data_IF_458731779717
#
_entry.id   IF_458731779717
#
_cell.length_a   1.000
_cell.length_b   1.000
_cell.length_c   1.000
_cell.angle_alpha   90.00
_cell.angle_beta   90.00
_cell.angle_gamma   90.00
#
_symmetry.space_group_name_H-M   'P 1'
#
loop_
_entity.id
_entity.type
_entity.pdbx_description
1 polymer ?
#
# COMPACT_ATOMS: atom_id res chain seq x y z
N UNK A 1 -10.59 -49.21 -28.21
CA UNK A 1 -9.39 -49.21 -27.64
C UNK A 1 -8.67 -48.11 -28.09
N UNK A 2 -8.38 -46.59 -28.04
CA UNK A 2 -8.54 -45.83 -26.64
C UNK A 2 -9.27 -44.42 -27.64
N UNK A 3 -10.43 -44.03 -26.44
CA UNK A 3 -10.31 -42.65 -27.00
C UNK A 3 -9.58 -41.35 -26.29
N UNK A 4 -9.33 -40.47 -26.89
CA UNK A 4 -8.34 -39.49 -27.12
C UNK A 4 -9.08 -38.19 -26.43
N UNK A 5 -8.77 -38.31 -25.12
CA UNK A 5 -9.33 -37.03 -24.14
C UNK A 5 -8.58 -35.79 -24.73
N UNK A 6 -9.31 -34.71 -25.50
CA UNK A 6 -8.75 -33.92 -25.42
C UNK A 6 -9.05 -32.88 -24.34
N UNK A 7 -8.01 -32.52 -23.43
CA UNK A 7 -8.03 -31.55 -22.23
C UNK A 7 -8.87 -29.86 -23.27
N UNK A 8 -9.70 -29.61 -23.31
CA UNK A 8 -10.24 -28.54 -23.24
C UNK A 8 -9.93 -27.30 -22.54
N UNK A 9 -8.51 -26.66 -23.22
CA UNK A 9 -8.21 -25.25 -22.36
C UNK A 9 -9.37 -24.24 -22.14
N UNK A 10 -9.40 -24.42 -21.05
CA UNK A 10 -9.91 -23.33 -20.46
C UNK A 10 -9.60 -22.08 -20.99
N UNK A 11 -10.57 -21.30 -21.85
CA UNK A 11 -10.21 -20.06 -21.84
C UNK A 11 -9.52 -19.39 -20.89
N UNK A 12 -8.32 -18.41 -20.98
CA UNK A 12 -7.98 -17.11 -20.26
C UNK A 12 -8.56 -16.61 -20.25
N UNK A 13 -9.09 -15.61 -19.50
CA UNK A 13 -9.28 -14.44 -19.34
C UNK A 13 -8.05 -13.37 -20.33
N UNK A 14 -8.78 -12.36 -21.08
CA UNK A 14 -7.82 -11.95 -21.57
C UNK A 14 -6.61 -10.93 -21.10
N UNK A 15 -5.39 -11.21 -20.95
CA UNK A 15 -4.43 -10.68 -20.25
C UNK A 15 -3.48 -11.56 -18.91
N UNK A 16 -4.31 -12.13 -18.76
CA UNK A 16 -3.20 -13.40 -17.82
C UNK A 16 -2.73 -14.21 -18.62
N UNK A 17 -0.91 -13.93 -18.81
CA UNK A 17 -0.31 -14.97 -19.16
C UNK A 17 0.16 -15.84 -17.86
N UNK A 18 -0.28 -17.08 -18.80
CA UNK A 18 0.17 -18.38 -18.32
C UNK A 18 0.81 -19.15 -17.52
N UNK A 19 2.09 -19.21 -18.41
CA UNK A 19 3.32 -18.63 -18.12
C UNK A 19 4.16 -17.60 -17.04
N UNK A 20 3.41 -16.90 -16.93
CA UNK A 20 4.40 -15.80 -15.92
C UNK A 20 4.23 -16.16 -14.48
N UNK A 21 4.80 -15.67 -13.72
CA UNK A 21 5.10 -16.64 -12.04
C UNK A 21 4.37 -16.39 -11.27
N UNK A 22 3.46 -17.29 -10.40
CA UNK A 22 2.17 -17.05 -9.58
C UNK A 22 3.08 -16.78 -8.51
N UNK A 23 4.14 -16.52 -7.74
CA UNK A 23 4.84 -15.56 -6.79
C UNK A 23 6.05 -15.20 -7.00
N UNK A 24 5.86 -13.74 -6.77
CA UNK A 24 7.26 -12.84 -6.90
C UNK A 24 7.68 -11.75 -5.87
N UNK A 25 9.00 -11.72 -5.79
CA UNK A 25 9.18 -11.08 -5.03
C UNK A 25 9.12 -9.60 -4.79
N UNK A 26 8.97 -8.53 -4.35
CA UNK A 26 9.19 -7.32 -4.67
C UNK A 26 10.60 -6.92 -4.93
N UNK A 27 12.05 -7.00 -4.63
CA UNK A 27 12.79 -7.25 -5.33
C UNK A 27 12.68 -7.92 -6.58
N UNK A 28 12.28 -8.24 -7.20
CA UNK A 28 11.97 -8.67 -8.62
C UNK A 28 10.93 -7.85 -9.38
N UNK A 29 10.30 -7.09 -8.62
CA UNK A 29 9.29 -6.07 -9.04
C UNK A 29 9.70 -4.70 -9.36
N UNK A 30 9.34 -4.36 -10.15
CA UNK A 30 9.58 -2.81 -10.71
C UNK A 30 7.62 -2.05 -11.05
N UNK A 31 8.13 -0.46 -11.50
CA UNK A 31 6.87 0.18 -11.62
C UNK A 31 6.19 -0.50 -13.49
N UNK A 32 6.87 -1.35 -14.09
CA UNK A 32 6.21 -1.87 -14.96
C UNK A 32 5.68 -3.31 -14.87
N UNK A 33 5.61 -3.55 -13.72
CA UNK A 33 5.25 -5.05 -13.44
C UNK A 33 3.83 -5.18 -12.49
N UNK A 34 3.16 -3.39 -12.61
CA UNK A 34 1.80 -3.48 -12.55
C UNK A 34 0.70 -4.60 -12.79
N UNK A 35 0.72 -5.09 -13.92
CA UNK A 35 0.51 -6.00 -14.48
C UNK A 35 0.20 -7.59 -13.74
N UNK A 36 1.06 -7.58 -13.17
CA UNK A 36 1.43 -8.70 -12.53
C UNK A 36 1.04 -9.01 -11.18
N UNK A 37 1.12 -7.50 -10.30
CA UNK A 37 1.31 -7.83 -9.32
C UNK A 37 0.56 -6.56 -8.65
N UNK A 38 -0.08 -6.04 -9.29
CA UNK A 38 -0.83 -5.38 -8.98
C UNK A 38 -0.03 -3.59 -8.40
N UNK A 39 -0.79 -2.23 -8.47
CA UNK A 39 -0.16 -0.58 -8.45
C UNK A 39 0.62 -0.99 -6.70
N UNK A 40 0.25 -1.53 -5.97
CA UNK A 40 0.50 -1.35 -4.61
C UNK A 40 2.14 -2.24 -4.28
N UNK A 41 2.10 -3.50 -5.14
CA UNK A 41 3.40 -4.57 -5.16
C UNK A 41 4.61 -3.75 -5.63
N UNK A 42 3.92 -3.52 -7.09
CA UNK A 42 4.85 -2.54 -8.32
C UNK A 42 5.30 -1.39 -7.21
N UNK A 43 4.72 -0.45 -6.59
CA UNK A 43 5.37 0.73 -5.95
C UNK A 43 6.42 0.04 -4.73
N UNK A 44 6.01 -1.01 -4.31
CA UNK A 44 7.12 -1.42 -3.13
C UNK A 44 8.31 -2.04 -3.81
N UNK A 45 8.35 -2.64 -5.32
CA UNK A 45 9.43 -3.24 -5.87
C UNK A 45 9.92 -1.72 -6.68
N UNK A 46 9.42 -0.81 -7.11
CA UNK A 46 10.03 0.16 -7.40
C UNK A 46 10.73 0.96 -6.32
N UNK A 47 10.17 1.00 -4.77
CA UNK A 47 11.15 1.52 -3.98
C UNK A 47 12.20 1.05 -3.68
N UNK A 48 12.17 -0.21 -3.44
CA UNK A 48 13.55 -1.47 -3.16
C UNK A 48 14.67 -0.90 -4.37
N UNK A 49 14.01 -1.08 -5.81
CA UNK A 49 14.94 -0.40 -6.36
C UNK A 49 16.00 1.00 -6.57
N UNK A 50 14.96 1.64 -6.14
CA UNK A 50 15.39 3.05 -5.90
C UNK A 50 16.20 2.83 -4.57
N UNK A 51 17.16 1.77 -3.59
CA UNK A 51 17.11 1.87 -2.62
C UNK A 51 16.72 2.60 -1.14
N UNK A 52 15.31 2.37 -1.01
CA UNK A 52 14.21 2.61 0.07
C UNK A 52 14.30 1.61 0.64
N UNK A 53 14.36 1.52 2.50
CA UNK A 53 14.31 0.43 2.76
C UNK A 53 12.84 0.45 2.99
N UNK A 54 12.43 -0.88 2.74
CA UNK A 54 10.85 -1.28 2.38
C UNK A 54 11.19 -2.58 2.79
N UNK A 55 10.09 -3.23 3.87
CA UNK A 55 10.07 -4.72 4.44
C UNK A 55 9.98 -6.15 3.79
N UNK A 56 10.86 -6.83 3.52
CA UNK A 56 10.80 -8.08 2.28
C UNK A 56 9.73 -8.18 2.27
N UNK A 57 9.46 -8.56 1.46
CA UNK A 57 8.19 -9.37 1.19
C UNK A 57 8.09 -10.09 -0.68
N UNK A 58 7.09 -10.47 -0.63
CA UNK A 58 7.05 -11.33 -1.83
C UNK A 58 4.76 -11.18 -2.40
N UNK A 59 4.80 -10.85 -3.69
CA UNK A 59 3.15 -11.29 -3.76
C UNK A 59 2.90 -12.35 -4.45
N UNK A 60 1.36 -12.67 -4.29
CA UNK A 60 0.55 -13.50 -4.72
C UNK A 60 0.43 -12.95 -6.09
N UNK A 61 0.66 -12.97 -7.09
CA UNK A 61 0.68 -12.52 -8.88
C UNK A 61 -0.87 -12.98 -9.53
N UNK A 62 -1.34 -11.80 -10.19
CA UNK A 62 -2.51 -12.03 -11.04
C UNK A 62 -2.44 -13.81 -11.86
N UNK A 63 -1.42 -14.10 -12.47
CA UNK A 63 -1.33 -15.64 -11.96
C UNK A 63 -1.97 -16.51 -11.51
N UNK A 64 -1.02 -16.27 -10.62
CA UNK A 64 -1.43 -17.45 -9.66
C UNK A 64 -2.99 -17.18 -8.86
N UNK A 65 -3.13 -16.14 -9.20
CA UNK A 65 -5.26 -15.55 -8.74
C UNK A 65 -5.62 -16.59 -9.52
N UNK A 66 -5.51 -16.37 -10.95
CA UNK A 66 -5.78 -16.88 -12.25
C UNK A 66 -5.74 -18.43 -11.94
N UNK A 67 -4.65 -18.61 -11.39
CA UNK A 67 -4.64 -20.62 -11.23
C UNK A 67 -5.55 -20.70 -10.03
N UNK A 68 -5.75 -20.08 -9.11
CA UNK A 68 -6.94 -20.71 -7.92
C UNK A 68 -8.37 -20.75 -8.49
N UNK A 69 -8.30 -19.50 -9.08
CA UNK A 69 -9.79 -19.65 -9.54
C UNK A 69 -10.46 -20.76 -10.60
N UNK A 70 -9.33 -21.08 -11.26
CA UNK A 70 -9.03 -22.25 -12.38
C UNK A 70 -9.18 -23.45 -11.64
N UNK A 71 -8.27 -24.05 -10.62
CA UNK A 71 -8.32 -24.89 -9.70
C UNK A 71 -9.11 -25.03 -8.81
N UNK A 72 -9.69 -24.08 -8.32
CA UNK A 72 -11.14 -24.55 -7.53
C UNK A 72 -12.03 -24.82 -8.10
N UNK A 73 -12.08 -24.55 -9.90
CA UNK A 73 -13.20 -24.57 -10.69
C UNK A 73 -14.52 -23.51 -10.18
N UNK A 74 -14.23 -22.51 -9.96
CA UNK A 74 -14.95 -21.88 -9.70
C UNK A 74 -15.64 -19.88 -10.47
N UNK A 75 -14.40 -20.01 -11.70
CA UNK A 75 -14.32 -19.38 -12.43
C UNK A 75 -15.80 -18.56 -13.43
N UNK A 76 -16.07 -19.76 -13.50
CA UNK A 76 -17.49 -19.71 -14.25
C UNK A 76 -18.97 -19.28 -13.60
N UNK A 77 -18.82 -20.17 -12.64
CA UNK A 77 -19.91 -19.75 -11.56
C UNK A 77 -20.02 -18.65 -10.58
N UNK A 78 -18.64 -17.74 -10.62
CA UNK A 78 -18.58 -16.53 -10.32
C UNK A 78 -19.43 -15.78 -11.56
N UNK A 79 -18.44 -15.89 -12.77
CA UNK A 79 -18.57 -15.05 -13.75
C UNK A 79 -20.58 -15.20 -14.39
N UNK A 80 -21.12 -16.07 -14.09
CA UNK A 80 -22.67 -16.23 -14.30
C UNK A 80 -23.36 -15.32 -13.26
N UNK A 81 -22.45 -15.50 -11.67
CA UNK A 81 -23.41 -14.71 -10.91
C UNK A 81 -23.15 -13.10 -10.77
N UNK A 82 -22.02 -12.69 -11.80
CA UNK A 82 -21.62 -11.15 -12.13
C UNK A 82 -22.58 -10.54 -13.28
N UNK A 83 -23.16 -11.97 -14.33
CA UNK A 83 -23.75 -11.53 -15.27
C UNK A 83 -25.21 -10.62 -15.16
N UNK A 84 -25.25 -9.71 -15.81
CA UNK A 84 -26.63 -9.01 -15.43
C UNK A 84 -26.93 -8.00 -14.40
N UNK A 85 -25.82 -7.98 -13.63
CA UNK A 85 -25.98 -7.12 -12.07
C UNK A 85 -26.17 -5.67 -11.99
N UNK A 86 -26.91 -4.79 -12.09
CA UNK A 86 -27.15 -3.58 -11.92
C UNK A 86 -26.46 -3.01 -10.81
N UNK A 87 -25.69 -2.26 -11.53
CA UNK A 87 -24.95 -0.93 -10.35
C UNK A 87 -25.95 -0.49 -9.15
N UNK A 88 -26.85 -0.02 -9.37
CA UNK A 88 -27.97 0.46 -8.64
C UNK A 88 -28.80 -0.55 -7.48
N UNK A 89 -28.94 -1.82 -8.19
CA UNK A 89 -29.65 -2.69 -6.85
C UNK A 89 -28.54 -3.51 -5.72
N UNK A 90 -28.27 -2.45 -4.92
CA UNK A 90 -27.40 -3.07 -3.76
C UNK A 90 -28.10 -4.63 -3.25
N UNK A 91 -29.21 -4.76 -3.10
CA UNK A 91 -29.61 -6.35 -2.52
C UNK A 91 -29.24 -7.30 -3.48
N UNK A 92 -29.14 -7.22 -4.54
CA UNK A 92 -28.56 -8.69 -5.49
C UNK A 92 -26.67 -8.50 -5.40
N UNK A 93 -26.38 -6.83 -5.81
CA UNK A 93 -24.91 -6.98 -5.32
C UNK A 93 -24.69 -7.32 -4.15
N UNK A 94 -25.49 -7.62 -2.72
CA UNK A 94 -25.01 -7.80 -1.64
C UNK A 94 -24.96 -9.54 -1.81
N UNK A 95 -26.06 -10.23 -1.86
CA UNK A 95 -26.71 -11.04 -2.68
C UNK A 95 -25.16 -12.33 -3.03
N UNK A 96 -25.12 -11.57 -4.32
CA UNK A 96 -23.92 -11.75 -5.44
C UNK A 96 -22.52 -11.87 -4.49
N UNK A 97 -22.21 -10.82 -4.03
CA UNK A 97 -21.24 -10.65 -3.33
C UNK A 97 -20.96 -11.54 -1.94
N UNK A 98 -21.97 -11.76 -1.26
CA UNK A 98 -21.50 -12.76 -0.06
C UNK A 98 -21.30 -14.49 -1.00
N UNK A 99 -22.37 -14.84 -1.76
CA UNK A 99 -22.37 -16.12 -2.50
C UNK A 99 -20.88 -16.31 -3.06
N UNK A 100 -20.72 -15.14 -3.88
CA UNK A 100 -19.17 -15.54 -4.72
C UNK A 100 -17.89 -15.60 -3.36
N UNK A 101 -17.78 -14.71 -2.51
CA UNK A 101 -17.18 -14.90 -1.25
C UNK A 101 -16.99 -16.33 -0.45
N UNK A 102 -18.15 -16.05 -0.17
CA UNK A 102 -17.91 -17.75 1.03
C UNK A 102 -17.32 -18.57 -0.29
N UNK A 103 -17.71 -18.99 -1.57
CA UNK A 103 -17.27 -19.94 -2.35
C UNK A 103 -15.21 -19.68 -2.14
N UNK A 104 -15.29 -18.49 -2.47
CA UNK A 104 -13.59 -18.25 -2.54
C UNK A 104 -12.96 -18.59 -1.24
N UNK A 105 -13.71 -18.29 0.04
CA UNK A 105 -12.76 -18.42 1.09
C UNK A 105 -12.99 -19.85 1.35
N UNK A 106 -13.88 -20.54 0.69
CA UNK A 106 -14.17 -22.29 1.27
C UNK A 106 -13.20 -22.92 0.25
N UNK A 107 -13.38 -22.53 -0.60
CA UNK A 107 -12.10 -23.30 -1.50
C UNK A 107 -10.92 -23.62 -0.87
N UNK A 108 -10.14 -25.16 -1.29
CA UNK A 108 -8.78 -25.02 -1.11
C UNK A 108 -8.16 -24.31 -1.84
N UNK A 109 -6.50 -24.20 -1.37
CA UNK A 109 -5.75 -23.34 -2.48
C UNK A 109 -5.09 -24.94 -3.14
N UNK A 110 -5.09 -24.97 -4.42
CA UNK A 110 -4.19 -26.54 -5.18
C UNK A 110 -2.52 -26.70 -4.48
N UNK A 111 -2.46 -28.10 -3.97
CA UNK A 111 -1.14 -28.24 -3.58
C UNK A 111 0.24 -27.60 -4.26
N UNK A 112 0.15 -27.15 -5.63
CA UNK A 112 1.25 -27.22 -6.50
C UNK A 112 1.18 -25.37 -5.95
N UNK A 113 0.33 -24.49 -5.81
CA UNK A 113 -0.03 -23.14 -5.20
C UNK A 113 0.28 -23.06 -4.17
N UNK A 114 -0.19 -23.97 -2.90
CA UNK A 114 0.18 -23.87 -1.75
C UNK A 114 1.67 -24.00 -1.48
N UNK A 115 2.53 -25.25 -2.04
CA UNK A 115 3.69 -25.08 -2.23
C UNK A 115 4.97 -23.85 -2.74
N UNK A 116 4.55 -22.90 -3.68
CA UNK A 116 5.36 -21.91 -3.85
C UNK A 116 4.49 -20.94 -3.33
N UNK A 117 3.62 -20.83 -2.35
CA UNK A 117 3.26 -19.76 -1.25
C UNK A 117 3.79 -19.83 -0.11
N UNK A 118 4.20 -21.45 0.44
CA UNK A 118 5.07 -22.17 0.94
C UNK A 118 6.33 -21.64 1.28
N UNK A 119 6.70 -22.09 0.29
CA UNK A 119 8.25 -21.98 -0.06
C UNK A 119 8.45 -20.28 -0.17
N UNK A 120 7.98 -19.16 -0.81
CA UNK A 120 8.11 -17.87 -0.24
C UNK A 120 7.78 -17.28 1.17
N UNK A 121 6.77 -17.64 1.88
CA UNK A 121 6.71 -17.57 2.93
C UNK A 121 8.18 -18.32 3.92
N UNK A 122 8.86 -19.47 3.29
CA UNK A 122 9.74 -19.96 4.21
C UNK A 122 11.02 -19.45 3.94
N UNK A 123 11.31 -18.83 2.76
CA UNK A 123 12.30 -18.22 2.69
C UNK A 123 12.31 -16.99 2.83
N UNK A 124 10.95 -15.73 2.86
CA UNK A 124 10.99 -14.41 3.78
C UNK A 124 11.15 -14.77 5.28
N UNK A 125 11.16 -15.90 5.80
CA UNK A 125 11.31 -16.41 7.15
C UNK A 125 12.80 -16.69 7.46
N UNK A 126 13.32 -17.11 6.58
CA UNK A 126 15.23 -17.54 6.98
C UNK A 126 15.73 -15.50 6.49
N UNK A 127 15.13 -15.41 5.17
CA UNK A 127 16.18 -13.82 5.56
C UNK A 127 15.17 -12.89 6.93
N UNK A 128 14.23 -12.98 6.92
CA UNK A 128 14.26 -12.10 8.64
C UNK A 128 14.76 -13.28 9.77
N UNK A 129 15.55 -13.80 9.75
CA UNK A 129 15.46 -15.02 11.08
C UNK A 129 14.73 -14.79 12.13
N UNK A 130 13.61 -15.33 11.41
CA UNK A 130 12.63 -15.85 12.44
C UNK A 130 11.91 -17.11 12.09
N UNK A 131 11.67 -17.76 12.53
CA UNK A 131 11.01 -19.32 12.08
C UNK A 131 9.54 -19.33 11.38
N UNK A 132 8.89 -18.08 11.97
CA UNK A 132 7.66 -17.69 11.39
C UNK A 132 7.67 -16.48 11.53
N UNK A 133 8.26 -15.27 10.51
CA UNK A 133 7.74 -14.20 10.23
C UNK A 133 6.24 -13.35 10.29
N UNK A 134 6.28 -12.37 11.22
CA UNK A 134 4.69 -11.79 10.78
C UNK A 134 4.80 -11.39 10.00
N UNK A 135 3.29 -10.98 8.88
CA UNK A 135 3.16 -10.56 8.08
C UNK A 135 2.06 -9.74 7.70
N UNK A 136 2.42 -8.95 6.83
CA UNK A 136 0.94 -8.13 6.26
C UNK A 136 0.64 -8.79 5.42
N UNK A 137 -0.54 -9.60 5.27
CA UNK A 137 -1.30 -9.56 3.73
C UNK A 137 -2.53 -8.70 3.34
N UNK A 138 -2.16 -8.48 2.44
CA UNK A 138 -2.79 -7.00 1.60
C UNK A 138 -3.20 -7.00 0.20
N UNK A 139 -4.10 -6.71 -0.54
CA UNK A 139 -4.78 -6.82 -1.78
C UNK A 139 -4.12 -5.70 -1.95
N UNK A 140 -3.37 -5.80 -3.52
CA UNK A 140 -2.99 -5.12 -4.51
C UNK A 140 -3.44 -5.61 -5.99
N UNK A 141 -4.42 -4.60 -6.09
CA UNK A 141 -5.44 -4.32 -7.71
C UNK A 141 -4.83 -4.12 -8.94
N UNK A 142 -4.70 -4.69 -9.82
CA UNK A 142 -4.60 -3.82 -10.79
C UNK A 142 -4.85 -2.66 -11.88
N UNK A 143 -5.95 -2.56 -11.04
CA UNK A 143 -6.88 -1.09 -11.76
C UNK A 143 -6.76 0.00 -10.65
N UNK A 144 -5.76 -0.05 -9.32
CA UNK A 144 -5.82 1.12 -8.64
C UNK A 144 -5.15 2.21 -9.10
N UNK A 145 -4.25 2.11 -10.41
CA UNK A 145 -4.00 3.48 -10.71
C UNK A 145 -4.12 4.14 -12.03
N UNK A 146 -5.56 3.56 -12.37
CA UNK A 146 -6.07 4.51 -13.45
C UNK A 146 -6.39 5.60 -13.22
N UNK A 147 -6.28 6.32 -13.86
CA UNK A 147 -7.04 8.17 -13.45
C UNK A 147 -8.34 8.05 -13.24
N UNK A 148 -8.32 8.53 -12.32
CA UNK A 148 -10.09 9.10 -11.41
C UNK A 148 -10.51 7.33 -10.95
N UNK A 149 -9.49 6.15 -10.82
CA UNK A 149 -9.81 4.90 -10.22
C UNK A 149 -9.45 4.92 -8.81
N UNK A 150 -9.64 5.82 -7.83
CA UNK A 150 -9.27 5.93 -6.64
C UNK A 150 -10.60 4.60 -5.67
N UNK A 151 -9.41 3.13 -5.61
CA UNK A 151 -10.05 2.20 -5.02
C UNK A 151 -9.47 2.39 -3.61
N UNK A 152 -9.06 3.35 -3.23
CA UNK A 152 -8.49 3.78 -1.42
C UNK A 152 -9.48 3.48 -0.84
N UNK A 153 -8.81 2.57 0.52
CA UNK A 153 -9.90 2.63 1.76
C UNK A 153 -10.81 0.89 1.24
N UNK A 154 -11.16 0.30 0.47
CA UNK A 154 -12.28 -0.34 -0.20
C UNK A 154 -11.57 -1.87 -0.17
N UNK A 155 -10.21 -1.95 0.09
CA UNK A 155 -9.33 -3.28 0.11
C UNK A 155 -9.16 -3.91 1.90
N UNK A 156 -8.56 -5.23 2.15
CA UNK A 156 -8.64 -5.64 3.31
C UNK A 156 -7.07 -5.84 3.22
N UNK A 157 -6.87 -4.95 4.45
CA UNK A 157 -5.45 -5.57 5.34
C UNK A 157 -5.32 -6.40 6.45
N UNK A 158 -4.59 -7.16 6.52
CA UNK A 158 -4.63 -8.49 7.87
C UNK A 158 -3.29 -8.19 8.17
N UNK A 159 -2.98 -7.64 9.82
CA UNK A 159 -1.86 -7.42 9.84
C UNK A 159 -1.59 -8.87 10.99
N UNK A 160 -0.33 -8.25 10.96
CA UNK A 160 0.55 -9.71 12.00
C UNK A 160 -0.06 -10.86 11.96
N UNK A 161 -0.36 -11.65 10.49
CA UNK A 161 -0.45 -12.79 10.25
C UNK A 161 1.01 -13.72 10.44
N UNK A 162 0.62 -14.31 11.28
CA UNK A 162 1.84 -15.98 10.87
C UNK A 162 1.54 -17.39 11.01
N UNK A 163 2.65 -18.24 10.40
CA UNK A 163 2.36 -19.61 10.12
C UNK A 163 1.38 -19.19 8.66
N UNK A 164 1.80 -20.54 8.08
CA UNK A 164 1.39 -20.76 6.68
C UNK A 164 0.14 -21.21 6.54
N UNK A 165 -0.76 -21.41 7.17
CA UNK A 165 -2.28 -21.68 7.13
C UNK A 165 -3.14 -20.43 7.65
N UNK A 166 -2.64 -19.40 8.17
CA UNK A 166 -3.39 -18.29 8.15
C UNK A 166 -2.62 -17.25 7.38
N UNK A 167 -1.31 -17.19 6.51
CA UNK A 167 -1.44 -16.79 5.61
C UNK A 167 -2.22 -17.21 4.47
N UNK A 168 -2.15 -18.63 4.30
CA UNK A 168 -2.97 -19.03 3.37
C UNK A 168 -4.50 -18.77 2.79
N UNK A 169 -5.09 -18.73 4.42
CA UNK A 169 -6.32 -18.05 4.88
C UNK A 169 -6.67 -17.02 4.44
N UNK A 170 -5.45 -15.83 5.04
CA UNK A 170 -5.77 -14.69 4.20
C UNK A 170 -5.41 -13.79 2.96
N UNK A 171 -4.90 -14.50 2.75
CA UNK A 171 -4.79 -14.29 0.68
C UNK A 171 -5.99 -15.27 0.32
N UNK A 172 -6.57 -15.62 0.78
CA UNK A 172 -8.27 -15.98 0.05
C UNK A 172 -9.45 -15.10 0.43
N UNK A 173 -9.16 -14.77 1.35
CA UNK A 173 -10.20 -13.39 2.14
C UNK A 173 -9.52 -12.35 1.03
N UNK A 174 -8.21 -11.72 1.13
CA UNK A 174 -7.55 -10.38 0.07
C UNK A 174 -8.43 -10.99 -1.21
N UNK A 175 -8.66 -12.23 -1.77
CA UNK A 175 -8.46 -12.71 -3.24
C UNK A 175 -11.00 -11.92 -3.15
N UNK A 176 -11.42 -12.67 -2.23
CA UNK A 176 -12.24 -12.32 -1.76
C UNK A 176 -12.93 -10.83 -2.01
N UNK A 177 -11.89 -10.29 -1.01
CA UNK A 177 -12.18 -8.65 -1.28
C UNK A 177 -12.54 -8.32 -2.39
N UNK A 178 -11.88 -8.71 -3.42
CA UNK A 178 -12.35 -7.96 -4.81
C UNK A 178 -14.04 -7.81 -5.12
N UNK A 179 -14.47 -8.92 -4.43
CA UNK A 179 -15.52 -9.72 -4.98
C UNK A 179 -17.11 -8.36 -3.47
N UNK A 180 -16.38 -7.57 -3.36
CA UNK A 180 -17.20 -6.66 -1.99
C UNK A 180 -18.26 -6.09 -3.08
N UNK A 181 -19.41 -5.70 -2.49
CA UNK A 181 -20.69 -5.48 -3.55
C UNK A 181 -20.26 -3.93 -3.95
N UNK A 182 -19.94 -3.01 -2.99
CA UNK A 182 -19.19 -1.80 -3.16
C UNK A 182 -18.29 -2.08 -4.65
N UNK A 183 -16.96 -2.79 -4.45
CA UNK A 183 -16.08 -3.26 -5.57
C UNK A 183 -16.69 -3.55 -6.84
N UNK A 184 -17.90 -4.67 -6.58
CA UNK A 184 -18.86 -4.86 -7.97
C UNK A 184 -19.40 -4.00 -8.26
N UNK A 185 -20.53 -2.97 -7.52
CA UNK A 185 -20.90 -2.12 -7.73
C UNK A 185 -20.13 -1.13 -8.94
N UNK A 186 -18.82 -0.97 -8.53
CA UNK A 186 -17.81 0.38 -8.95
C UNK A 186 -17.39 0.11 -10.45
N UNK A 187 -17.43 -1.61 -10.26
CA UNK A 187 -16.58 -1.94 -11.60
C UNK A 187 -17.74 -2.00 -12.81
N UNK A 188 -18.94 -2.11 -12.25
CA UNK A 188 -20.23 -1.89 -13.45
C UNK A 188 -20.22 -0.71 -13.76
N UNK A 189 -20.55 0.48 -12.81
CA UNK A 189 -20.57 1.67 -12.93
C UNK A 189 -19.37 2.33 -14.05
N UNK A 190 -17.89 1.75 -14.21
CA UNK A 190 -17.33 2.61 -14.54
C UNK A 190 -16.72 1.41 -16.45
N UNK A 191 -18.06 -0.12 -15.79
CA UNK A 191 -17.79 -0.03 -17.52
C UNK A 191 -16.62 -1.40 -17.68
N UNK A 192 -15.93 -1.97 -16.56
CA UNK A 192 -14.90 -2.90 -16.18
C UNK A 192 -15.53 -3.97 -16.32
N UNK A 193 -14.98 -4.90 -17.46
CA UNK A 193 -15.59 -6.26 -17.74
C UNK A 193 -15.17 -7.27 -16.40
N UNK A 194 -16.49 -7.70 -15.66
CA UNK A 194 -15.84 -8.31 -14.59
C UNK A 194 -14.69 -9.94 -14.82
N UNK A 195 -14.88 -10.39 -15.68
CA UNK A 195 -13.71 -11.65 -16.02
C UNK A 195 -12.27 -10.78 -16.92
N UNK A 196 -11.86 -9.37 -16.86
CA UNK A 196 -10.85 -9.03 -17.12
C UNK A 196 -10.10 -8.55 -15.42
N UNK A 197 -10.77 -8.67 -14.18
CA UNK A 197 -10.19 -8.05 -13.17
C UNK A 197 -9.53 -9.51 -12.74
N UNK A 198 -8.27 -8.86 -12.34
CA UNK A 198 -7.74 -9.93 -11.67
C UNK A 198 -6.73 -8.91 -10.23
N UNK A 199 -6.25 -9.68 -8.80
CA UNK A 199 -6.07 -8.81 -7.90
C UNK A 199 -4.65 -9.84 -7.69
N UNK A 200 -4.11 -9.02 -6.72
CA UNK A 200 -2.61 -9.27 -6.59
C UNK A 200 -2.79 -9.41 -5.13
N UNK A 201 -2.19 -10.35 -4.18
CA UNK A 201 -1.96 -10.10 -2.85
C UNK A 201 -0.94 -10.08 -2.21
N UNK A 202 -0.18 -9.24 -1.63
CA UNK A 202 1.22 -9.35 -0.86
C UNK A 202 1.14 -9.36 0.11
N UNK A 203 2.51 -10.18 0.62
CA UNK A 203 2.63 -10.87 1.65
C UNK A 203 3.54 -10.49 2.39
N UNK A 204 3.78 -8.99 2.91
CA UNK A 204 5.21 -8.05 3.58
C UNK A 204 5.61 -8.52 5.02
N UNK A 205 6.35 -8.87 5.35
CA UNK A 205 6.96 -8.55 6.52
C UNK A 205 6.76 -7.73 7.51
N UNK A 206 6.09 -7.75 8.17
CA UNK A 206 5.96 -6.44 9.65
C UNK A 206 7.05 -6.01 9.92
N UNK A 207 6.72 -4.54 10.32
CA UNK A 207 7.59 -3.94 11.11
C UNK A 207 6.92 -3.96 12.71
N UNK A 208 7.82 -4.54 13.66
CA UNK A 208 6.94 -4.56 14.79
C UNK A 208 7.27 -3.47 15.48
N UNK A 209 6.42 -2.20 15.11
CA UNK A 209 6.36 -0.69 15.43
C UNK A 209 6.26 -1.06 16.10
N UNK A 210 7.29 0.47 17.11
CA UNK A 210 7.18 1.20 17.81
C UNK A 210 6.02 2.28 17.93
N UNK A 211 6.09 2.67 16.83
CA UNK A 211 5.85 4.08 16.06
C UNK A 211 5.33 4.08 14.92
N UNK A 212 4.35 4.48 14.23
CA UNK A 212 4.50 4.40 12.89
C UNK A 212 2.97 6.02 12.59
N UNK A 213 2.73 5.97 11.28
CA UNK A 213 2.36 6.76 10.60
C UNK A 213 2.73 7.51 8.96
N UNK A 214 2.13 8.80 8.47
CA UNK A 214 2.21 8.75 7.41
C UNK A 214 2.93 9.92 7.64
N UNK A 215 3.70 10.45 6.11
CA UNK A 215 4.16 11.84 5.80
C UNK A 215 3.70 12.42 4.46
N UNK A 216 4.10 13.16 4.34
CA UNK A 216 3.22 14.12 3.17
C UNK A 216 4.96 15.00 2.40
N UNK A 217 5.09 14.83 1.44
CA UNK A 217 6.28 16.04 0.76
C UNK A 217 6.00 17.43 0.56
N UNK A 218 5.08 17.51 1.25
CA UNK A 218 4.46 18.71 1.21
C UNK A 218 3.10 19.13 1.97
N UNK A 219 3.06 20.37 2.51
CA UNK A 219 1.94 20.38 3.49
C UNK A 219 0.68 20.63 3.19
N UNK A 220 -0.09 19.38 3.64
CA UNK A 220 -1.53 19.11 2.85
C UNK A 220 -2.23 19.95 3.22
N UNK A 221 -2.48 20.57 4.13
CA UNK A 221 -3.57 21.99 3.83
C UNK A 221 -3.47 23.41 3.42
N UNK A 222 -2.07 23.48 3.45
CA UNK A 222 -1.46 24.59 2.77
C UNK A 222 -1.16 24.45 1.33
N UNK A 223 -0.82 23.16 0.44
CA UNK A 223 0.12 23.23 -1.03
C UNK A 223 1.63 23.65 -0.84
N UNK A 224 2.04 23.77 0.60
CA UNK A 224 3.08 24.31 0.58
C UNK A 224 4.37 22.95 0.19
N UNK A 225 5.51 23.50 -1.03
CA UNK A 225 6.03 22.10 -1.64
C UNK A 225 7.50 22.18 -0.51
N UNK A 226 7.57 23.44 0.18
CA UNK A 226 9.06 23.59 0.60
C UNK A 226 9.51 22.55 2.30
N UNK A 227 7.81 21.88 2.70
CA UNK A 227 8.25 21.38 3.78
C UNK A 227 7.84 20.02 3.52
N UNK A 228 8.33 18.69 4.51
CA UNK A 228 7.55 17.85 4.76
C UNK A 228 6.78 17.84 5.75
N UNK A 229 5.41 16.86 6.19
CA UNK A 229 4.50 17.23 6.99
C UNK A 229 4.84 15.75 7.35
N UNK A 230 5.06 15.64 9.07
CA UNK A 230 5.25 13.70 9.57
C UNK A 230 3.91 13.83 10.51
N UNK A 231 2.69 12.72 10.49
CA UNK A 231 2.30 12.70 11.34
C UNK A 231 2.71 11.35 12.18
N UNK A 232 2.55 11.26 13.53
CA UNK A 232 3.11 9.95 13.95
C UNK A 232 2.24 9.78 14.95
N UNK A 233 2.00 7.97 15.65
CA UNK A 233 1.57 7.43 16.65
C UNK A 233 2.01 6.62 17.10
N UNK A 234 2.35 6.07 18.51
CA UNK A 234 2.91 4.83 18.58
C UNK A 234 1.87 3.68 18.30
N UNK A 235 2.64 2.53 18.01
CA UNK A 235 2.30 1.18 17.71
C UNK A 235 2.15 1.22 15.78
N UNK A 236 1.36 0.50 15.53
CA UNK A 236 1.30 0.41 14.20
C UNK A 236 0.28 1.53 13.57
N UNK A 237 0.42 1.68 12.65
CA UNK A 237 0.01 2.70 11.98
C UNK A 237 -1.50 2.72 11.66
N UNK A 238 -2.52 1.52 11.65
CA UNK A 238 -3.74 1.81 11.59
C UNK A 238 -4.82 2.90 12.46
N UNK A 239 -4.41 3.22 13.26
CA UNK A 239 -4.47 4.35 14.02
C UNK A 239 -4.24 5.46 12.69
N UNK A 240 -3.30 6.05 12.70
CA UNK A 240 -2.93 7.05 11.67
C UNK A 240 -3.81 7.08 10.39
N UNK A 241 -3.77 5.92 10.11
CA UNK A 241 -4.57 5.95 8.81
C UNK A 241 -6.21 5.84 8.67
N UNK A 242 -6.62 5.08 9.57
CA UNK A 242 -8.18 5.54 10.00
C UNK A 242 -8.52 6.78 10.53
N UNK A 243 -7.76 7.44 11.39
CA UNK A 243 -8.03 8.96 11.93
C UNK A 243 -8.78 8.23 12.67
N UNK A 244 -8.55 7.16 13.55
CA UNK A 244 -8.95 6.94 14.91
C UNK A 244 -8.97 8.23 16.00
N UNK A 245 -7.70 8.04 15.64
CA UNK A 245 -6.25 9.19 16.66
C UNK A 245 -6.28 10.55 16.02
N UNK A 246 -5.97 11.25 17.28
CA UNK A 246 -5.17 13.05 16.74
C UNK A 246 -3.49 12.39 16.77
N UNK A 247 -2.70 12.67 16.00
CA UNK A 247 -1.76 11.91 15.75
C UNK A 247 -0.32 13.24 16.54
N UNK A 248 0.56 13.09 16.89
CA UNK A 248 1.82 14.14 16.76
C UNK A 248 1.87 14.63 15.43
N UNK A 249 2.78 15.73 15.23
CA UNK A 249 2.49 16.69 13.95
C UNK A 249 3.64 16.96 13.82
N UNK A 250 4.58 16.67 13.24
CA UNK A 250 6.08 17.60 12.88
C UNK A 250 6.03 18.20 11.40
N UNK A 251 6.25 19.42 11.28
CA UNK A 251 6.91 19.91 10.02
C UNK A 251 8.53 19.92 10.01
N UNK A 252 8.44 19.89 9.02
CA UNK A 252 10.46 19.60 8.74
C UNK A 252 10.61 20.43 7.61
N UNK A 253 11.54 21.45 7.57
CA UNK A 253 12.22 22.01 5.88
C UNK A 253 12.99 21.07 5.60
N UNK A 254 12.17 21.49 3.71
CA UNK A 254 13.19 20.27 2.58
C UNK A 254 14.84 20.69 3.16
N UNK A 255 14.93 21.79 2.93
CA UNK A 255 16.69 22.35 2.84
C UNK A 255 17.14 21.87 3.88
N UNK A 256 17.12 22.28 5.08
CA UNK A 256 17.89 22.02 6.09
C UNK A 256 17.78 20.93 6.62
N UNK A 257 16.51 20.53 6.54
CA UNK A 257 16.29 19.36 7.08
C UNK A 257 15.84 19.31 9.02
N UNK A 258 15.68 20.47 9.36
CA UNK A 258 15.50 20.96 10.53
C UNK A 258 13.91 20.82 10.75
N UNK A 259 13.69 20.56 11.97
CA UNK A 259 11.82 20.33 12.80
C UNK A 259 11.69 21.77 12.69
N UNK A 260 10.52 22.46 12.15
CA UNK A 260 10.25 24.14 12.26
C UNK A 260 9.07 23.97 13.02
N UNK A 261 8.24 23.44 12.74
CA UNK A 261 7.05 22.97 14.04
C UNK A 261 6.80 21.78 14.64
N UNK A 262 6.50 21.65 15.78
CA UNK A 262 5.91 20.40 16.50
C UNK A 262 4.72 20.88 17.18
N UNK A 263 3.70 19.83 16.94
CA UNK A 263 2.76 19.56 17.44
C UNK A 263 2.65 18.32 18.47
N UNK A 264 2.51 18.16 19.70
CA UNK A 264 2.50 16.58 20.63
C UNK A 264 0.96 16.14 20.99
N UNK A 265 0.00 15.72 20.10
CA UNK A 265 -1.17 15.25 20.93
C UNK A 265 -1.22 14.67 22.00
N UNK A 266 -2.19 14.43 22.42
CA UNK A 266 -2.53 13.12 23.63
C UNK A 266 -3.43 12.10 22.98
N UNK A 267 -1.88 11.62 23.05
CA UNK A 267 -2.16 10.14 22.03
C UNK A 267 -2.94 8.66 22.95
N UNK A 268 -4.55 8.15 23.09
CA UNK A 268 -5.32 7.15 24.22
C UNK A 268 -4.62 6.12 23.04
N UNK A 269 -4.98 5.68 22.25
CA UNK A 269 -5.07 4.28 21.85
C UNK A 269 -3.96 4.59 21.06
N UNK A 270 -3.52 2.98 20.71
CA UNK A 270 -2.43 2.38 19.91
C UNK A 270 -2.61 1.19 19.53
N UNK A 271 -2.18 0.15 18.23
CA UNK A 271 -2.43 -0.91 18.27
C UNK A 271 -1.01 -1.30 17.86
N UNK A 272 -1.43 -2.59 18.99
CA UNK A 272 0.10 -3.51 18.70
C UNK A 272 0.29 -5.18 18.06
N UNK A 273 1.16 -5.50 18.58
CA UNK A 273 0.45 -7.29 18.67
C UNK A 273 0.35 -7.68 19.83
N UNK A 274 -0.99 -8.36 19.91
CA UNK A 274 -1.17 -9.28 20.93
C UNK A 274 -0.37 -10.67 20.63
N UNK A 275 0.62 -11.22 21.79
CA UNK A 275 1.70 -12.34 21.41
C UNK A 275 0.80 -13.48 21.84
N UNK A 276 -0.28 -13.53 22.37
CA UNK A 276 -1.01 -14.57 23.00
C UNK A 276 -2.14 -15.21 21.69
N UNK A 277 -2.30 -13.74 21.17
CA UNK A 277 -3.44 -14.41 20.24
C UNK A 277 -2.85 -13.81 19.01
N UNK A 278 -1.74 -13.97 18.95
CA UNK A 278 -1.19 -13.25 17.36
C UNK A 278 -2.02 -12.52 16.20
N UNK A 279 -2.52 -11.49 16.97
CA UNK A 279 -3.14 -10.03 16.03
C UNK A 279 -2.55 -9.01 16.18
N UNK A 280 -3.10 -7.99 15.83
CA UNK A 280 -3.32 -6.82 15.75
C UNK A 280 -4.51 -6.41 16.73
N UNK A 281 -4.28 -5.74 17.78
CA UNK A 281 -5.27 -5.45 18.62
C UNK A 281 -5.34 -3.54 19.26
N UNK A 282 -6.57 -3.02 18.93
CA UNK A 282 -5.98 -1.47 20.08
C UNK A 282 -6.04 -2.00 21.04
N UNK A 283 -5.00 -1.16 21.72
CA UNK A 283 -4.71 -1.14 23.47
C UNK A 283 -4.81 0.28 23.83
N UNK A 284 -4.74 1.14 24.98
CA UNK A 284 -4.67 2.36 25.38
C UNK A 284 -3.25 2.28 26.07
N UNK A 285 -3.03 3.67 25.37
CA UNK A 285 -1.55 3.96 25.40
C UNK A 285 -1.71 4.82 26.97
N UNK A 286 -0.42 4.11 28.12
CA UNK A 286 -0.51 3.97 29.62
C UNK A 286 -0.70 5.73 29.40
N UNK A 287 -0.59 6.30 30.45
CA UNK A 287 -1.37 7.79 30.77
C UNK A 287 0.32 8.77 30.61
N UNK A 288 1.11 7.72 31.36
CA UNK A 288 2.59 8.61 31.17
C UNK A 288 2.85 8.70 30.00
N UNK A 289 2.68 7.85 28.87
CA UNK A 289 3.52 8.23 27.74
C UNK A 289 2.65 8.94 26.91
N UNK A 290 0.90 9.28 26.79
CA UNK A 290 -0.17 9.91 25.86
C UNK A 290 0.14 11.44 25.32
N UNK A 291 1.19 11.88 26.39
CA UNK A 291 1.39 13.07 26.20
C UNK A 291 3.41 13.27 26.03
N UNK A 292 3.55 12.20 25.26
CA UNK A 292 5.33 11.91 25.17
C UNK A 292 5.52 12.36 23.20
N UNK A 293 6.18 13.26 22.79
CA UNK A 293 6.57 12.85 21.59
C UNK A 293 6.41 11.07 21.32
N UNK A 294 6.04 10.95 20.14
CA UNK A 294 5.44 9.36 20.21
C UNK A 294 7.10 8.72 18.63
N UNK A 295 8.23 9.86 18.17
CA UNK A 295 9.43 9.41 17.83
C UNK A 295 10.39 10.07 18.15
N UNK A 296 11.46 9.51 17.46
CA UNK A 296 12.73 10.51 18.24
C UNK A 296 13.35 11.32 16.93
N UNK A 297 13.81 12.66 17.55
CA UNK A 297 14.21 13.29 16.38
C UNK A 297 15.44 13.30 15.04
N UNK A 298 15.85 12.21 15.67
CA UNK A 298 16.67 11.48 14.61
C UNK A 298 16.03 10.96 13.35
N UNK A 299 15.28 10.24 14.11
CA UNK A 299 14.03 9.46 13.37
C UNK A 299 13.20 10.18 12.34
N UNK A 300 12.72 11.56 12.97
CA UNK A 300 11.97 12.57 12.12
C UNK A 300 12.89 12.55 11.16
N UNK A 301 14.52 13.34 11.37
CA UNK A 301 14.99 13.59 10.28
C UNK A 301 15.61 12.62 9.35
N UNK A 302 15.95 11.28 10.01
CA UNK A 302 15.74 10.01 8.57
C UNK A 302 14.68 9.70 7.43
N UNK A 303 13.26 10.09 8.26
CA UNK A 303 12.22 9.97 7.65
C UNK A 303 12.22 11.48 7.02
N UNK A 304 12.47 12.01 6.88
CA UNK A 304 12.50 13.51 5.95
C UNK A 304 13.62 13.66 4.81
N UNK A 305 14.74 12.83 5.49
CA UNK A 305 15.50 12.69 3.84
C UNK A 305 15.29 11.42 3.29
N UNK A 306 14.53 9.99 3.93
CA UNK A 306 14.11 9.25 3.13
C UNK A 306 12.97 9.52 2.30
N UNK A 307 11.91 10.96 2.34
CA UNK A 307 11.06 11.38 2.07
C UNK A 307 11.23 12.18 0.44
N UNK A 308 12.72 12.59 0.78
CA UNK A 308 12.86 13.69 -0.40
C UNK A 308 13.42 12.81 -1.10
N UNK A 309 14.53 11.86 -1.10
CA UNK A 309 14.51 10.54 -1.98
C UNK A 309 13.93 10.24 -2.91
N UNK A 310 12.48 9.58 -2.18
CA UNK A 310 11.01 9.13 -2.73
C UNK A 310 10.97 10.11 -3.73
N UNK A 311 10.35 11.22 -3.02
CA UNK A 311 9.70 12.67 -4.30
C UNK A 311 10.86 12.89 -4.95
N UNK A 312 11.65 12.66 -5.15
CA UNK A 312 13.04 12.93 -5.89
C UNK A 312 12.86 11.73 -7.48
N UNK A 313 12.63 10.94 -6.91
CA UNK A 313 12.32 9.64 -7.41
C UNK A 313 11.53 9.77 -8.62
N UNK A 314 10.27 9.50 -8.08
CA UNK A 314 8.82 9.90 -8.51
C UNK A 314 8.35 11.22 -9.39
N UNK A 315 9.57 11.97 -8.81
CA UNK A 315 9.81 13.46 -9.64
C UNK A 315 8.14 14.72 -9.78
N UNK A 316 7.63 14.40 -7.85
CA UNK A 316 5.92 14.71 -7.26
C UNK A 316 6.03 14.59 -6.18
N UNK A 317 4.82 15.16 -5.51
CA UNK A 317 4.76 15.24 -4.07
C UNK A 317 4.09 13.37 -3.76
N UNK A 318 4.53 12.96 -2.68
CA UNK A 318 4.28 11.90 -2.05
C UNK A 318 3.58 12.20 -0.46
N UNK A 319 2.23 10.81 -0.70
CA UNK A 319 2.32 10.55 0.74
C UNK A 319 2.62 9.20 0.53
N UNK A 320 3.21 9.24 1.76
CA UNK A 320 4.22 8.04 2.46
C UNK A 320 3.50 7.65 3.39
N UNK A 321 3.81 6.16 3.39
CA UNK A 321 3.38 5.40 5.27
C UNK A 321 4.50 4.99 5.77
N UNK A 322 4.95 4.68 6.57
CA UNK A 322 6.32 4.57 7.48
C UNK A 322 6.21 4.02 9.18
N UNK A 323 6.90 3.07 9.30
CA UNK A 323 7.01 2.94 10.26
C UNK A 323 8.29 2.15 11.36
N UNK A 324 8.54 2.53 12.40
CA UNK A 324 9.93 2.39 13.26
C UNK A 324 9.86 0.78 13.70
N UNK A 325 10.74 0.10 13.05
CA UNK A 325 10.61 -1.19 13.88
C UNK A 325 11.54 -1.29 14.96
N UNK A 326 10.83 -1.46 16.38
CA UNK A 326 11.54 -1.48 17.49
C UNK A 326 12.32 -2.78 17.39
N UNK A 327 12.63 -3.48 17.05
CA UNK A 327 13.55 -4.91 16.88
C UNK A 327 14.82 -4.53 16.35
N UNK A 328 14.86 -3.39 15.43
CA UNK A 328 16.51 -2.75 14.80
C UNK A 328 16.95 -1.97 15.75
N UNK A 329 17.90 -1.72 15.25
CA UNK A 329 19.12 -0.92 15.93
C UNK A 329 18.16 0.71 15.36
N UNK A 330 18.53 2.27 16.09
CA UNK A 330 18.40 3.24 14.86
C UNK A 330 19.56 3.42 14.17
N UNK A 331 19.26 4.36 12.99
CA UNK A 331 19.50 4.49 11.63
C UNK A 331 19.19 3.05 11.30
N UNK A 332 18.76 1.98 11.25
CA UNK A 332 18.32 0.88 10.40
C UNK A 332 16.73 0.69 10.81
N UNK A 333 16.19 0.95 11.50
CA UNK A 333 14.75 0.70 11.63
C UNK A 333 13.26 1.48 11.12
N UNK A 334 13.96 2.56 10.49
CA UNK A 334 13.16 3.03 9.43
C UNK A 334 12.83 2.78 8.05
N UNK A 335 11.54 1.80 8.33
CA UNK A 335 11.05 1.25 7.00
C UNK A 335 10.37 2.61 6.37
N UNK A 336 9.57 1.84 4.85
CA UNK A 336 8.55 2.88 4.04
C UNK A 336 7.53 1.43 3.93
N UNK A 337 6.29 1.63 4.31
CA UNK A 337 5.28 0.64 4.17
C UNK A 337 4.59 0.84 3.25
N UNK A 338 4.40 1.92 2.07
CA UNK A 338 3.53 2.62 1.21
C UNK A 338 3.80 3.84 0.50
N UNK A 339 4.14 3.85 -0.58
CA UNK A 339 4.35 5.31 -1.41
C UNK A 339 3.30 5.71 -2.66
N UNK A 340 2.39 7.04 -2.56
CA UNK A 340 1.59 6.77 -3.67
C UNK A 340 1.60 8.22 -3.72
N UNK A 341 1.30 9.09 -4.99
CA UNK A 341 1.69 10.31 -5.64
C UNK A 341 0.33 11.15 -4.23
N UNK A 342 0.70 12.22 -3.76
CA UNK A 342 -0.34 12.76 -3.39
C UNK A 342 -1.63 13.65 -4.23
N UNK A 343 -2.58 13.50 -4.31
CA UNK A 343 -3.60 14.09 -5.18
C UNK A 343 -4.36 14.85 -5.19
N UNK A 344 -4.31 15.76 -4.23
CA UNK A 344 -4.99 17.47 -3.92
C UNK A 344 -4.58 18.23 -4.79
N UNK A 345 -3.04 18.24 -4.74
CA UNK A 345 -2.45 19.52 -5.07
C UNK A 345 -1.09 18.78 -6.68
N UNK A 346 -0.94 17.58 -6.59
CA UNK A 346 -0.61 17.26 -7.78
C UNK A 346 -1.75 17.79 -9.03
N UNK A 347 -2.71 17.59 -8.49
CA UNK A 347 -3.48 17.84 -9.72
C UNK A 347 -4.10 19.16 -9.91
N UNK A 348 -3.85 20.22 -9.47
CA UNK A 348 -3.81 21.31 -9.26
C UNK A 348 -2.23 22.11 -10.86
N UNK A 349 -2.71 22.09 -12.06
CA UNK A 349 -1.88 22.59 -12.63
C UNK A 349 -1.03 23.90 -12.20
N UNK A 350 0.51 23.37 -12.27
CA UNK A 350 0.94 24.60 -12.15
C UNK A 350 0.85 25.89 -13.42
N UNK A 351 0.50 27.17 -12.63
CA UNK A 351 0.13 28.37 -13.53
C UNK A 351 1.94 28.23 -13.28
N UNK A 352 2.51 28.66 -14.78
CA UNK A 352 3.38 28.94 -15.40
C UNK A 352 4.15 29.80 -14.48
N UNK A 353 5.17 29.89 -13.38
CA UNK A 353 6.12 31.09 -12.61
C UNK A 353 6.93 31.51 -13.80
N UNK A 354 6.22 32.40 -14.75
CA UNK A 354 7.15 33.12 -15.81
C UNK A 354 6.43 33.47 -16.72
N UNK A 355 5.67 34.37 -16.65
CA UNK A 355 5.31 35.33 -18.16
C UNK A 355 6.55 35.54 -18.54
N UNK A 356 7.21 35.59 -19.54
CA UNK A 356 8.23 36.52 -20.19
C UNK A 356 9.42 36.08 -19.85
N UNK A 357 10.45 35.73 -21.04
CA UNK A 357 12.06 35.88 -20.42
C UNK A 357 12.30 36.83 -19.74
N UNK A 358 13.11 37.37 -18.68
CA UNK A 358 14.12 38.51 -18.77
C UNK A 358 15.07 37.35 -18.02
N UNK A 359 16.30 37.98 -17.84
CA UNK A 359 17.85 37.31 -17.45
C UNK A 359 17.82 37.47 -16.38
N UNK A 360 18.56 36.61 -15.80
CA UNK A 360 18.66 36.53 -14.39
C UNK A 360 19.57 37.95 -13.85
N UNK A 361 20.33 38.60 -14.76
CA UNK A 361 20.92 39.73 -14.60
C UNK A 361 19.99 40.77 -14.65
N UNK A 362 18.92 40.85 -15.45
CA UNK A 362 17.68 42.22 -15.05
C UNK A 362 17.20 42.10 -13.89
N UNK A 363 17.12 41.25 -13.15
CA UNK A 363 16.23 41.07 -12.27
C UNK A 363 17.12 41.69 -10.76
N UNK A 364 18.04 41.53 -11.39
CA UNK A 364 19.00 41.79 -10.33
C UNK A 364 19.63 43.72 -10.44
N UNK A 365 19.72 43.69 -11.68
CA UNK A 365 20.55 45.56 -12.08
C UNK A 365 18.68 46.17 -11.49
N UNK A 366 17.50 45.49 -11.90
CA UNK A 366 16.68 45.91 -11.03
C UNK A 366 16.41 46.55 -9.51
N UNK A 367 16.92 45.38 -8.87
CA UNK A 367 16.66 45.90 -7.18
C UNK A 367 17.90 46.65 -6.95
N UNK A 368 19.21 46.69 -7.29
CA UNK A 368 20.52 47.61 -7.32
C UNK A 368 19.62 49.10 -7.69
N UNK A 369 18.56 49.22 -8.72
CA UNK A 369 18.27 50.72 -8.45
C UNK A 369 17.35 51.15 -7.62
N UNK A 370 16.44 50.54 -6.78
CA UNK A 370 15.83 51.00 -6.22
C UNK A 370 16.10 51.20 -4.87
N UNK A 371 17.87 51.53 -4.62
CA UNK A 371 18.35 51.89 -3.23
C UNK A 371 17.52 53.30 -2.93
N UNK A 372 17.31 53.32 -1.92
CA UNK A 372 16.89 54.56 -0.74
C UNK A 372 17.27 56.22 -1.61
N UNK A 373 15.90 56.80 -1.05
CA UNK A 373 15.98 58.46 -0.19
C UNK A 373 15.86 58.01 1.12
N UNK A 374 16.67 58.54 1.86
CA UNK A 374 16.49 58.66 3.58
C UNK A 374 16.13 60.01 3.12
N UNK A 375 14.95 60.21 4.09
CA UNK A 375 14.42 61.55 4.56
C UNK A 375 13.63 61.41 5.68
#
# INVERSE_FOLDING_TARGET
MGSALMVEEARLAPGIDSRAPKVCFFEDCNKDSVPLVGGKCASLGELINAGVRVPPGFALTTAGYGQFMRDAGIQDEVNGLLQGLDHDDMDKLEAASRAIREMIESRPISIELEDLIAEAYRKLSVRCYLPAVPVAVRSSATAEDLPGASFAGQQDTYLWIRGIDDVMHHVRKCISSLYTARAIAYRIRMGFPHEQVAISVGVQKMANAYTAGVMFTLHPSTGDRSVIVIDSNFGFGESVVSGEVTPDNFVVNKVTLDIIDRTISTKTVCYTADLKLQRSVAMEVPVERQNIQSILDDEITELAWMAKKIEKHYGRPMDIEWAIDKNLPAGGNVFILQARPETIWSNRQKAPATTGATSAMDYIVSNLLVGKRLA
#
